data_IF_917926966778
#
_entry.id   IF_917926966778
#
_cell.length_a   1.000
_cell.length_b   1.000
_cell.length_c   1.000
_cell.angle_alpha   90.00
_cell.angle_beta   90.00
_cell.angle_gamma   90.00
#
_symmetry.space_group_name_H-M   'P 1'
#
loop_
_entity.id
_entity.type
_entity.pdbx_description
1 polymer ?
#
# COMPACT_ATOMS: atom_id res chain seq x y z
N UNK A 1 -18.05 3.31 -8.75
CA UNK A 1 -16.65 3.79 -8.89
C UNK A 1 -16.72 5.24 -8.92
N UNK A 2 -16.71 5.86 -7.27
CA UNK A 2 -16.35 6.98 -7.68
C UNK A 2 -15.20 8.14 -8.09
N UNK A 3 -15.35 9.07 -8.21
CA UNK A 3 -13.75 9.70 -9.13
C UNK A 3 -13.21 9.53 -7.82
N UNK A 4 -12.83 10.39 -6.99
CA UNK A 4 -12.03 9.74 -5.75
C UNK A 4 -10.92 8.88 -5.85
N UNK A 5 -12.11 7.47 -5.98
CA UNK A 5 -11.90 5.94 -5.90
C UNK A 5 -10.82 6.07 -7.12
N UNK A 6 -11.19 6.50 -8.37
CA UNK A 6 -10.38 6.24 -9.32
C UNK A 6 -9.18 6.82 -9.04
N UNK A 7 -8.77 8.31 -8.88
CA UNK A 7 -7.80 9.11 -8.63
C UNK A 7 -6.82 7.94 -7.76
N UNK A 8 -7.35 7.61 -6.59
CA UNK A 8 -6.24 6.92 -5.99
C UNK A 8 -5.92 5.34 -6.25
N UNK A 9 -6.92 4.47 -7.48
CA UNK A 9 -6.10 3.91 -8.29
C UNK A 9 -4.97 4.05 -9.06
N UNK A 10 -5.07 5.50 -9.66
CA UNK A 10 -4.43 6.01 -10.79
C UNK A 10 -2.86 5.94 -10.08
N UNK A 11 -3.34 6.69 -8.76
CA UNK A 11 -1.42 6.62 -7.95
C UNK A 11 -1.20 5.20 -7.75
N UNK A 12 -1.88 4.10 -7.44
CA UNK A 12 -1.49 2.86 -7.13
C UNK A 12 -0.94 2.73 -8.22
N UNK A 13 -1.54 2.39 -9.12
CA UNK A 13 -0.65 2.31 -10.57
C UNK A 13 0.48 2.80 -10.58
N UNK A 14 0.94 3.81 -10.31
CA UNK A 14 1.85 4.93 -10.61
C UNK A 14 2.75 4.17 -9.70
N UNK A 15 2.59 3.79 -9.17
CA UNK A 15 3.36 2.99 -7.59
C UNK A 15 3.74 1.27 -8.24
N UNK A 16 3.23 0.88 -8.72
CA UNK A 16 3.26 -0.73 -9.48
C UNK A 16 4.23 -0.38 -10.64
N UNK A 17 4.02 0.88 -11.15
CA UNK A 17 5.03 0.99 -12.81
C UNK A 17 5.92 1.73 -12.58
N UNK A 18 6.36 2.23 -11.46
CA UNK A 18 7.22 2.33 -10.66
C UNK A 18 8.48 1.15 -10.18
N UNK A 19 7.69 0.34 -9.55
CA UNK A 19 8.20 -0.69 -9.07
C UNK A 19 8.57 -1.65 -10.37
N UNK A 20 7.87 -1.53 -11.07
CA UNK A 20 8.33 -2.75 -12.52
C UNK A 20 9.73 -2.33 -13.22
N UNK A 21 9.52 -0.60 -13.26
CA UNK A 21 10.85 -0.24 -13.72
C UNK A 21 11.94 -0.53 -13.24
N UNK A 22 11.93 -0.13 -11.59
CA UNK A 22 12.98 -0.82 -10.69
C UNK A 22 13.79 -1.67 -10.66
N UNK A 23 12.82 -2.90 -10.60
CA UNK A 23 12.63 -3.87 -10.56
C UNK A 23 13.93 -4.74 -11.26
N UNK A 24 14.92 -5.52 -10.64
CA UNK A 24 16.38 -6.07 -10.67
C UNK A 24 17.83 -4.84 -10.62
N UNK A 25 17.68 -3.93 -9.95
CA UNK A 25 18.59 -2.94 -9.60
C UNK A 25 18.91 -3.38 -7.70
N UNK A 26 19.46 -3.99 -7.45
CA UNK A 26 19.82 -4.41 -6.40
C UNK A 26 19.72 -3.04 -5.60
N UNK A 27 20.73 -1.77 -6.41
CA UNK A 27 20.48 -0.80 -5.33
C UNK A 27 19.36 0.17 -5.12
N UNK A 28 18.05 -0.48 -5.42
CA UNK A 28 17.25 0.33 -5.51
C UNK A 28 15.83 -0.15 -4.94
N UNK A 29 16.14 -1.61 -4.58
CA UNK A 29 15.46 -2.57 -4.06
C UNK A 29 14.71 -1.63 -2.68
N UNK A 30 15.15 -1.13 -1.84
CA UNK A 30 14.09 -0.54 -0.78
C UNK A 30 13.19 0.60 -1.44
N UNK A 31 13.51 1.58 -2.94
CA UNK A 31 12.86 2.42 -3.27
C UNK A 31 11.27 1.19 -4.08
N UNK A 32 12.16 -0.10 -4.47
CA UNK A 32 11.04 -0.88 -4.95
C UNK A 32 9.82 -1.30 -3.49
N UNK A 33 10.28 -1.81 -2.50
CA UNK A 33 10.05 -1.74 -1.51
C UNK A 33 8.88 -1.00 -1.08
N UNK A 34 9.48 0.42 -0.57
CA UNK A 34 8.22 1.67 -0.52
C UNK A 34 7.29 1.59 -1.54
N UNK A 35 7.51 1.35 -2.94
CA UNK A 35 6.18 1.31 -3.99
C UNK A 35 4.98 0.49 -3.56
N UNK A 36 5.47 -0.48 -3.25
CA UNK A 36 4.80 -2.07 -3.31
C UNK A 36 4.37 -1.63 -1.64
N UNK A 37 4.48 -1.38 -0.68
CA UNK A 37 3.74 -0.84 0.41
C UNK A 37 2.64 0.48 -0.15
N UNK A 38 3.10 1.31 -1.13
CA UNK A 38 2.05 2.70 -1.25
C UNK A 38 1.35 2.29 -2.16
N UNK A 39 1.30 1.13 -2.87
CA UNK A 39 0.28 0.73 -4.09
C UNK A 39 -0.68 0.15 -3.31
N UNK A 40 -0.34 -0.81 -2.61
CA UNK A 40 -1.32 -1.45 -1.44
C UNK A 40 -2.13 -0.92 -0.52
N UNK A 41 -0.97 0.44 0.23
CA UNK A 41 -2.03 1.57 1.10
C UNK A 41 -3.09 2.52 -0.13
N UNK A 42 -2.87 2.74 -1.24
CA UNK A 42 -3.76 3.16 -2.34
C UNK A 42 -4.72 2.85 -2.69
N UNK A 43 -4.61 1.13 -2.90
CA UNK A 43 -5.78 0.44 -3.12
C UNK A 43 -6.69 0.58 -1.90
N UNK A 44 -5.94 0.35 -0.69
CA UNK A 44 -6.77 0.42 0.52
C UNK A 44 -7.26 1.71 0.61
N UNK A 45 -7.15 2.79 0.26
CA UNK A 45 -7.60 3.86 0.38
C UNK A 45 -8.70 4.20 -0.40
N UNK A 46 -8.58 3.65 -1.68
CA UNK A 46 -9.56 3.47 -2.72
C UNK A 46 -10.71 2.86 -1.84
N UNK A 47 -10.70 1.99 -1.73
CA UNK A 47 -11.75 1.30 -1.32
C UNK A 47 -12.58 1.68 -0.06
N UNK A 48 -11.94 2.87 0.99
CA UNK A 48 -12.15 3.37 1.89
C UNK A 48 -12.96 4.48 1.21
N UNK A 49 -12.53 5.32 0.24
CA UNK A 49 -13.65 6.51 -0.60
C UNK A 49 -14.71 5.76 -1.54
N UNK A 50 -14.26 4.36 -1.74
CA UNK A 50 -15.71 3.60 -2.46
C UNK A 50 -17.21 3.16 -1.44
N UNK A 51 -16.50 3.23 -0.11
CA UNK A 51 -17.37 2.51 1.00
C UNK A 51 -17.99 3.40 1.81
N UNK A 52 -17.53 4.78 1.49
CA UNK A 52 -17.71 6.30 2.46
C UNK A 52 -17.32 5.36 3.77
N UNK A 53 -16.60 4.48 3.88
CA UNK A 53 -16.05 4.32 5.56
C UNK A 53 -15.85 5.64 6.43
N UNK A 54 -14.96 6.49 5.48
CA UNK A 54 -14.90 8.13 6.27
C UNK A 54 -13.46 8.27 6.03
N UNK A 55 -12.57 9.52 6.72
CA UNK A 55 -11.58 9.97 6.49
C UNK A 55 -10.50 9.18 7.52
N UNK A 56 -9.39 7.92 7.34
CA UNK A 56 -8.61 7.74 8.05
C UNK A 56 -7.20 7.79 7.79
N UNK A 57 -6.93 8.99 8.26
CA UNK A 57 -5.01 9.21 8.46
C UNK A 57 -4.09 8.28 9.29
N UNK A 58 -3.79 7.02 8.30
CA UNK A 58 -2.73 6.39 8.91
C UNK A 58 -2.26 5.33 7.30
N UNK A 59 -1.00 4.98 7.50
CA UNK A 59 -0.11 4.19 6.57
C UNK A 59 0.18 3.20 7.01
N UNK A 60 -0.93 2.50 7.93
CA UNK A 60 -0.72 1.17 8.52
C UNK A 60 -1.62 0.69 7.90
N UNK A 61 -1.42 -0.75 7.00
CA UNK A 61 -1.95 -1.93 6.34
C UNK A 61 -2.90 -2.55 7.00
N UNK A 62 -2.51 -2.92 7.81
CA UNK A 62 -3.59 -3.57 8.59
C UNK A 62 -5.03 -2.93 9.34
N UNK A 63 -4.46 -1.62 9.50
CA UNK A 63 -5.58 -0.82 9.76
C UNK A 63 -6.80 -0.45 9.19
N UNK A 64 -6.07 -0.09 7.65
CA UNK A 64 -6.61 0.13 6.65
C UNK A 64 -7.72 -0.85 6.43
N UNK A 65 -6.91 -1.82 5.64
CA UNK A 65 -7.65 -3.27 5.69
C UNK A 65 -8.98 -3.74 6.78
N UNK A 66 -8.67 -3.58 8.14
CA UNK A 66 -9.49 -3.85 9.02
C UNK A 66 -10.73 -2.96 9.00
N UNK A 67 -10.56 -1.46 8.80
CA UNK A 67 -11.55 -0.53 8.12
C UNK A 67 -12.81 -1.11 6.74
N UNK A 68 -11.71 -1.73 5.84
CA UNK A 68 -12.87 -2.22 4.57
C UNK A 68 -12.94 -3.66 4.49
N UNK A 69 -12.70 -4.02 5.32
CA UNK A 69 -12.49 -6.10 5.25
C UNK A 69 -14.08 -6.52 5.79
N UNK A 70 -15.01 -6.09 6.20
CA UNK A 70 -16.73 -5.97 6.07
C UNK A 70 -16.90 -5.89 5.01
N UNK A 71 -16.44 -5.28 3.56
CA UNK A 71 -17.23 -4.68 2.61
C UNK A 71 -16.37 -5.70 1.56
N UNK A 72 -15.19 -6.75 1.68
CA UNK A 72 -14.81 -7.36 1.02
C UNK A 72 -15.05 -9.06 0.95
N UNK A 73 -15.47 -9.84 -0.40
CA UNK A 73 -15.87 -10.93 -0.60
C UNK A 73 -14.57 -12.08 -0.72
N UNK A 74 -13.26 -11.75 -0.16
CA UNK A 74 -11.88 -11.96 -0.12
C UNK A 74 -11.33 -11.67 1.24
N UNK A 75 -10.10 -12.19 1.63
CA UNK A 75 -9.48 -12.17 2.79
C UNK A 75 -7.50 -11.55 2.07
N UNK A 76 -7.20 -10.59 2.76
CA UNK A 76 -5.99 -10.54 2.63
C UNK A 76 -4.93 -10.93 3.42
N UNK A 77 -3.47 -11.57 2.91
CA UNK A 77 -2.86 -12.03 3.69
C UNK A 77 -2.07 -11.18 4.98
N UNK A 78 -2.83 -10.90 5.97
CA UNK A 78 -2.35 -10.11 6.75
C UNK A 78 -0.49 -10.31 7.08
N UNK A 79 -0.01 -11.51 7.02
CA UNK A 79 0.92 -11.54 7.46
C UNK A 79 1.90 -10.75 6.09
N UNK A 80 1.35 -10.91 4.79
CA UNK A 80 2.04 -9.89 3.67
C UNK A 80 1.90 -8.43 3.83
N UNK A 81 0.58 -8.19 4.48
CA UNK A 81 0.09 -6.08 5.09
C UNK A 81 1.30 -6.40 6.51
N UNK A 82 1.58 -7.14 7.48
CA UNK A 82 2.29 -6.92 8.12
C UNK A 82 4.15 -6.49 7.62
N UNK A 83 4.35 -7.58 6.76
CA UNK A 83 5.59 -7.57 6.22
C UNK A 83 5.68 -6.09 5.22
N UNK A 84 4.84 -5.82 4.53
CA UNK A 84 5.16 -4.59 3.66
C UNK A 84 5.42 -3.32 4.40
N UNK A 85 4.20 -3.33 5.73
CA UNK A 85 4.75 -1.77 6.79
C UNK A 85 5.51 -2.46 7.72
N UNK A 86 6.45 -2.82 7.90
CA UNK A 86 7.76 -3.48 8.25
C UNK A 86 8.75 -2.73 7.31
N UNK A 87 8.94 -3.75 5.72
CA UNK A 87 9.87 -2.64 4.86
C UNK A 87 9.26 -1.45 4.68
N UNK A 88 8.71 -0.72 4.81
CA UNK A 88 8.36 0.34 4.64
C UNK A 88 8.77 1.11 5.81
N UNK A 89 8.71 0.97 6.85
CA UNK A 89 9.89 2.03 7.67
C UNK A 89 11.16 1.37 7.60
N UNK A 90 11.57 0.06 7.13
CA UNK A 90 13.05 0.38 6.96
C UNK A 90 13.47 1.02 5.84
N UNK A 91 12.91 0.98 4.68
CA UNK A 91 13.34 1.35 3.58
C UNK A 91 13.63 3.24 3.88
N UNK A 92 13.23 3.51 5.10
CA UNK A 92 13.23 5.39 5.13
C UNK A 92 14.32 5.57 6.02
N UNK A 93 14.76 4.94 6.67
CA UNK A 93 15.80 5.10 7.58
C UNK A 93 17.28 4.01 7.20
N UNK A 94 18.39 4.84 7.24
CA UNK A 94 19.43 4.30 7.05
C UNK A 94 20.14 3.70 8.37
N UNK A 95 19.82 2.46 8.38
CA UNK A 95 20.41 1.36 9.74
C UNK A 95 19.51 0.21 10.04
N UNK A 96 18.31 -0.01 9.52
CA UNK A 96 17.70 -1.32 10.39
C UNK A 96 17.79 -2.68 8.97
N UNK A 97 18.73 -2.16 8.20
CA UNK A 97 18.63 -3.30 7.50
C UNK A 97 20.05 -4.43 7.85
N UNK A 98 18.94 -5.58 8.61
CA UNK A 98 19.52 -6.88 9.69
C UNK A 98 20.43 -7.27 8.99
#
# INVERSE_FOLDING_TARGET
MKLITREWLIFAQKDVASCERLLGDEFLTNVVAFHAQQAVEKCLKALVEEFEVGFIKTHDLIKLYGSVASYLDFELDLDMLKKLNEVYVDARYPGEFG
#
